data_IF_096875110287
#
_entry.id   IF_096875110287
#
_cell.length_a   1.000
_cell.length_b   1.000
_cell.length_c   1.000
_cell.angle_alpha   90.00
_cell.angle_beta   90.00
_cell.angle_gamma   90.00
#
_symmetry.space_group_name_H-M   'P 1'
#
loop_
_entity.id
_entity.type
_entity.pdbx_description
1 polymer ?
#
# COMPACT_ATOMS: atom_id res chain seq x y z
N UNK A 1 17.14 -52.23 -30.48
CA UNK A 1 16.84 -51.93 -29.61
C UNK A 1 17.11 -50.52 -28.86
N UNK A 2 18.34 -50.24 -28.96
CA UNK A 2 19.01 -49.28 -28.32
C UNK A 2 18.98 -47.78 -29.39
N UNK A 3 18.72 -47.90 -30.44
CA UNK A 3 18.31 -46.55 -31.14
C UNK A 3 17.17 -45.64 -30.80
N UNK A 4 16.32 -46.23 -30.43
CA UNK A 4 15.05 -45.40 -30.23
C UNK A 4 14.89 -44.67 -28.96
N UNK A 5 15.52 -45.30 -27.78
CA UNK A 5 15.65 -44.76 -26.95
C UNK A 5 17.02 -43.78 -26.75
N UNK A 6 17.77 -43.61 -27.67
CA UNK A 6 18.56 -42.00 -28.10
C UNK A 6 17.74 -40.91 -28.88
N UNK A 7 17.16 -41.23 -29.35
CA UNK A 7 16.35 -40.30 -30.06
C UNK A 7 14.99 -39.99 -29.23
N UNK A 8 14.72 -40.29 -28.47
CA UNK A 8 13.81 -39.54 -26.97
C UNK A 8 14.46 -38.73 -26.07
N UNK A 9 15.81 -39.32 -25.63
CA UNK A 9 16.48 -38.48 -24.85
C UNK A 9 17.18 -37.24 -25.54
N UNK A 10 17.08 -36.97 -26.92
CA UNK A 10 17.58 -35.91 -27.67
C UNK A 10 16.58 -35.31 -27.63
N UNK A 11 15.45 -35.64 -27.99
CA UNK A 11 14.15 -34.20 -27.71
C UNK A 11 13.97 -33.94 -26.44
N UNK A 12 14.52 -34.79 -25.42
CA UNK A 12 14.09 -34.29 -24.19
C UNK A 12 15.28 -32.68 -24.23
N UNK A 13 16.30 -33.12 -24.35
CA UNK A 13 16.87 -31.92 -24.00
C UNK A 13 16.69 -30.82 -25.09
N UNK A 14 16.24 -30.97 -26.72
CA UNK A 14 15.79 -29.40 -27.59
C UNK A 14 15.07 -28.88 -26.66
N UNK A 15 14.12 -29.94 -25.73
CA UNK A 15 12.75 -29.35 -25.41
C UNK A 15 13.00 -28.68 -24.44
N UNK A 16 14.42 -28.67 -23.45
CA UNK A 16 14.76 -27.63 -22.37
C UNK A 16 15.76 -26.35 -22.84
N UNK A 17 16.08 -26.78 -24.01
CA UNK A 17 17.27 -25.40 -24.79
C UNK A 17 16.38 -24.30 -25.41
N UNK A 18 15.21 -24.89 -25.52
CA UNK A 18 14.63 -23.94 -26.08
C UNK A 18 12.92 -23.31 -25.30
N UNK A 19 13.47 -23.71 -24.46
CA UNK A 19 12.54 -23.06 -23.19
C UNK A 19 13.16 -21.64 -23.19
N UNK A 20 14.14 -20.99 -22.97
CA UNK A 20 15.32 -20.15 -23.10
C UNK A 20 14.23 -19.14 -24.35
N UNK A 21 13.15 -18.77 -24.72
CA UNK A 21 12.80 -17.12 -25.12
C UNK A 21 11.02 -17.59 -25.56
N UNK A 22 10.86 -17.44 -24.63
CA UNK A 22 9.22 -16.88 -25.00
C UNK A 22 8.32 -16.79 -23.38
N UNK A 23 9.12 -16.37 -22.75
CA UNK A 23 7.92 -15.95 -21.10
C UNK A 23 8.66 -14.50 -21.18
N UNK A 24 8.27 -13.79 -21.49
CA UNK A 24 8.06 -12.47 -20.65
C UNK A 24 7.86 -12.61 -19.37
N UNK A 25 8.61 -12.70 -18.69
CA UNK A 25 8.68 -12.18 -17.13
C UNK A 25 7.73 -11.02 -16.63
N UNK A 26 6.72 -11.70 -16.94
CA UNK A 26 5.51 -11.02 -16.30
C UNK A 26 5.95 -10.75 -14.90
N UNK A 27 6.81 -9.64 -14.49
CA UNK A 27 7.45 -8.99 -13.11
C UNK A 27 6.25 -9.39 -12.87
N UNK A 28 6.32 -10.55 -12.05
CA UNK A 28 5.36 -10.67 -10.61
C UNK A 28 5.84 -9.05 -9.38
N UNK A 29 4.89 -8.32 -9.76
CA UNK A 29 4.70 -7.29 -8.95
C UNK A 29 4.73 -7.45 -7.65
N UNK A 30 6.34 -7.27 -6.98
CA UNK A 30 6.55 -7.53 -6.05
C UNK A 30 5.91 -6.07 -5.08
N UNK A 31 4.60 -6.84 -4.92
CA UNK A 31 3.79 -5.62 -4.07
C UNK A 31 4.59 -5.25 -2.87
N UNK A 32 5.53 -4.05 -2.87
CA UNK A 32 6.39 -3.36 -1.98
C UNK A 32 4.96 -3.15 -1.17
N UNK A 33 5.41 -2.98 0.04
CA UNK A 33 4.93 -3.10 1.52
C UNK A 33 5.08 -1.71 1.35
N UNK A 34 3.87 -0.83 1.74
CA UNK A 34 4.05 0.17 1.93
C UNK A 34 5.30 0.82 2.98
N UNK A 35 5.66 1.79 2.79
CA UNK A 35 6.77 2.56 3.95
C UNK A 35 6.56 3.52 4.30
N UNK A 36 7.03 4.35 4.80
CA UNK A 36 7.08 6.19 5.74
C UNK A 36 8.40 6.60 4.92
N UNK A 37 8.16 7.44 4.07
CA UNK A 37 8.80 7.59 2.78
C UNK A 37 10.21 8.52 3.43
N UNK A 38 11.43 8.84 3.22
CA UNK A 38 12.20 10.04 4.09
C UNK A 38 12.07 11.17 3.24
N UNK A 39 12.27 12.48 4.09
CA UNK A 39 11.41 13.56 3.64
C UNK A 39 10.06 13.64 4.12
N UNK A 40 9.19 12.75 4.25
CA UNK A 40 7.91 12.91 4.85
C UNK A 40 7.79 13.95 5.58
N UNK A 41 6.32 14.34 6.09
CA UNK A 41 6.18 15.28 7.48
C UNK A 41 6.34 14.15 8.54
N UNK A 42 5.92 13.15 9.02
CA UNK A 42 5.90 12.04 9.77
C UNK A 42 7.67 12.15 10.15
N UNK A 43 7.92 11.40 8.92
CA UNK A 43 9.74 11.27 8.89
C UNK A 43 10.69 12.55 9.12
N UNK A 44 10.31 13.86 8.41
CA UNK A 44 10.93 15.03 9.58
C UNK A 44 10.42 15.40 10.84
N UNK A 45 9.12 15.65 11.27
CA UNK A 45 9.31 15.63 12.65
C UNK A 45 9.83 14.24 13.66
N UNK A 46 9.73 13.19 12.69
CA UNK A 46 10.41 12.24 13.88
C UNK A 46 12.04 12.22 14.22
N UNK A 47 12.91 13.41 13.30
CA UNK A 47 14.06 13.48 13.00
C UNK A 47 14.44 14.77 14.03
N UNK A 48 13.34 15.74 14.35
CA UNK A 48 13.39 16.46 15.09
C UNK A 48 12.84 16.44 16.53
N UNK A 49 11.96 16.07 16.76
CA UNK A 49 11.28 15.52 17.98
C UNK A 49 10.53 14.38 17.83
N UNK A 50 11.45 13.26 18.50
CA UNK A 50 10.66 11.90 18.37
C UNK A 50 9.62 11.58 19.47
N UNK A 51 9.01 12.25 20.11
CA UNK A 51 8.01 12.52 21.06
C UNK A 51 6.91 13.19 20.35
N UNK A 52 6.83 14.26 19.40
CA UNK A 52 6.11 15.07 18.73
C UNK A 52 5.85 14.01 17.64
N UNK A 53 6.71 13.26 17.03
CA UNK A 53 6.12 12.34 16.40
C UNK A 53 5.47 10.98 16.64
N UNK A 54 5.35 10.78 17.84
CA UNK A 54 4.37 9.45 18.67
C UNK A 54 3.05 10.24 18.47
N UNK A 55 3.31 11.79 19.11
CA UNK A 55 1.50 12.03 19.18
C UNK A 55 1.34 12.52 17.95
N UNK A 56 1.83 12.69 16.86
CA UNK A 56 1.76 13.02 16.00
C UNK A 56 0.91 11.81 14.80
N UNK A 57 1.86 10.66 15.20
CA UNK A 57 1.74 9.08 14.91
C UNK A 57 0.26 9.00 15.49
N UNK A 58 -0.34 8.91 16.76
CA UNK A 58 -1.17 8.62 17.54
C UNK A 58 -2.39 9.46 16.92
N UNK A 59 -2.05 11.03 16.43
CA UNK A 59 -3.33 11.93 15.99
C UNK A 59 -3.74 11.00 14.65
N UNK A 60 -2.75 10.87 14.27
CA UNK A 60 -2.95 9.95 12.17
C UNK A 60 -4.05 8.97 12.73
N UNK A 61 -3.53 8.19 13.28
CA UNK A 61 -4.46 6.84 13.80
C UNK A 61 -6.04 7.17 14.05
N UNK A 62 -6.35 7.83 14.82
CA UNK A 62 -7.52 8.82 14.62
C UNK A 62 -8.28 9.50 13.91
N UNK A 63 -7.43 10.17 13.04
CA UNK A 63 -7.97 10.16 11.67
C UNK A 63 -8.21 9.21 10.73
N UNK A 64 -7.59 8.03 10.65
CA UNK A 64 -7.54 6.94 9.72
C UNK A 64 -8.71 6.25 10.23
N UNK A 65 -9.52 6.06 11.62
CA UNK A 65 -10.39 5.62 12.43
C UNK A 65 -11.48 6.07 11.75
N UNK A 66 -11.39 7.30 12.16
CA UNK A 66 -12.65 8.79 11.39
C UNK A 66 -13.20 8.40 10.13
N UNK A 67 -12.10 8.19 9.11
CA UNK A 67 -12.05 7.95 7.72
C UNK A 67 -12.74 7.26 7.64
N UNK A 68 -12.10 5.86 7.89
CA UNK A 68 -12.88 4.92 8.45
C UNK A 68 -14.51 4.59 8.64
N UNK A 69 -14.68 5.28 9.56
CA UNK A 69 -16.30 5.38 10.23
C UNK A 69 -16.85 6.33 9.40
N UNK A 70 -16.52 7.32 9.26
CA UNK A 70 -17.24 8.06 8.10
C UNK A 70 -17.69 7.60 6.59
N UNK A 71 -17.15 6.50 5.94
CA UNK A 71 -17.00 5.83 4.63
C UNK A 71 -18.50 5.27 4.79
N UNK A 72 -18.73 5.98 3.64
CA UNK A 72 -20.42 5.85 2.91
C UNK A 72 -20.34 5.19 1.22
N UNK A 73 -18.88 5.16 1.09
CA UNK A 73 -18.92 4.31 -0.51
C UNK A 73 -19.94 3.50 -1.08
N UNK A 74 -19.90 2.88 -0.18
CA UNK A 74 -21.49 1.47 -0.35
C UNK A 74 -23.00 1.54 -0.05
N UNK A 75 -23.37 2.95 -0.04
CA UNK A 75 -24.25 3.69 0.21
C UNK A 75 -24.73 3.83 -0.61
N UNK A 76 -26.69 3.16 -0.72
CA UNK A 76 -27.17 3.53 -1.92
C UNK A 76 -27.14 5.48 -2.15
N UNK A 77 -27.36 5.93 -1.22
CA UNK A 77 -27.50 7.31 -1.17
C UNK A 77 -26.10 8.11 -1.81
N UNK A 78 -25.30 7.75 -1.46
CA UNK A 78 -23.67 8.08 -1.75
C UNK A 78 -23.83 8.76 -3.07
N UNK A 79 -23.49 9.89 -2.97
CA UNK A 79 -23.18 10.44 -4.29
C UNK A 79 -21.99 10.57 -4.86
N UNK A 80 -21.25 10.58 -6.58
CA UNK A 80 -20.48 10.70 -6.57
C UNK A 80 -19.43 11.70 -6.05
N UNK A 81 -20.11 12.99 -6.09
CA UNK A 81 -18.86 13.65 -5.20
C UNK A 81 -18.71 13.91 -4.11
N UNK A 82 -19.62 13.24 -2.58
CA UNK A 82 -19.50 12.79 -1.48
C UNK A 82 -18.61 11.74 -1.81
N UNK A 83 -18.10 10.81 -2.57
CA UNK A 83 -17.32 9.69 -2.96
C UNK A 83 -15.71 10.09 -3.31
N UNK A 84 -15.83 11.31 -4.00
CA UNK A 84 -14.83 12.34 -4.10
C UNK A 84 -14.25 12.62 -3.17
N UNK A 85 -14.57 13.64 -2.50
CA UNK A 85 -14.40 13.98 -1.75
C UNK A 85 -14.10 13.27 -0.22
N UNK A 86 -14.35 11.95 0.24
CA UNK A 86 -14.00 10.83 1.34
C UNK A 86 -12.43 10.46 0.55
N UNK A 87 -12.16 10.05 -0.50
CA UNK A 87 -11.19 9.67 -1.33
C UNK A 87 -9.89 10.54 -1.12
N UNK A 88 -10.65 11.87 -1.31
CA UNK A 88 -9.82 13.58 -0.82
C UNK A 88 -8.76 13.64 0.17
N UNK A 89 -10.17 13.37 1.07
CA UNK A 89 -9.72 13.69 2.84
C UNK A 89 -8.84 12.34 2.63
N UNK A 90 -9.21 10.76 2.41
CA UNK A 90 -8.43 10.25 2.82
C UNK A 90 -6.65 10.29 2.30
N UNK A 91 -6.44 10.64 0.81
CA UNK A 91 -5.49 10.91 0.41
C UNK A 91 -4.60 12.12 1.07
N UNK A 92 -5.41 13.16 1.69
CA UNK A 92 -4.15 14.07 2.29
C UNK A 92 -3.69 13.79 3.41
N UNK A 93 -4.58 12.97 4.52
CA UNK A 93 -4.00 12.45 5.41
C UNK A 93 -2.60 11.63 5.55
N UNK A 94 -3.01 10.69 4.25
CA UNK A 94 -1.99 9.77 3.72
C UNK A 94 -1.02 10.59 3.25
N UNK A 95 -0.93 11.53 2.58
CA UNK A 95 0.52 12.29 2.15
C UNK A 95 1.08 12.66 2.96
N UNK A 96 0.93 12.71 4.78
CA UNK A 96 2.52 13.07 5.28
C UNK A 96 3.02 12.00 5.84
N UNK A 97 2.56 10.58 5.04
CA UNK A 97 3.08 9.50 5.10
C UNK A 97 4.54 9.39 4.62
N UNK A 98 4.02 10.38 3.15
CA UNK A 98 4.97 10.00 1.84
C UNK A 98 5.09 8.55 0.90
N UNK A 99 4.11 7.40 1.47
CA UNK A 99 4.00 6.65 1.01
C UNK A 99 3.41 6.71 -0.35
N UNK A 100 4.04 6.17 -1.50
CA UNK A 100 3.77 6.09 -2.29
C UNK A 100 2.76 5.44 -3.61
N UNK A 101 2.84 4.25 -2.70
CA UNK A 101 2.26 2.72 -2.92
C UNK A 101 1.04 3.30 -2.07
N UNK A 102 0.50 3.48 -1.26
CA UNK A 102 -0.52 3.97 -0.66
C UNK A 102 -1.64 5.06 -1.71
N UNK A 103 -0.62 6.17 -1.70
CA UNK A 103 -0.99 7.02 -2.38
C UNK A 103 -1.36 7.24 -3.67
N UNK A 104 -0.75 5.84 -4.62
CA UNK A 104 -1.50 5.24 -6.08
C UNK A 104 -2.62 4.82 -5.54
N UNK A 105 -2.79 3.99 -4.70
CA UNK A 105 -4.18 3.19 -4.28
C UNK A 105 -5.22 3.95 -4.10
N UNK A 106 -5.13 5.52 -3.54
CA UNK A 106 -5.91 6.25 -2.91
C UNK A 106 -6.10 7.05 -5.01
N UNK A 107 -5.50 6.87 -5.88
CA UNK A 107 -5.63 7.60 -6.86
C UNK A 107 -6.38 6.61 -7.96
N UNK A 108 -6.12 5.21 -7.90
CA UNK A 108 -6.82 3.96 -8.22
C UNK A 108 -8.40 4.07 -7.51
N UNK A 109 -8.81 4.16 -6.75
CA UNK A 109 -10.34 4.24 -5.66
C UNK A 109 -10.63 5.90 -6.70
N UNK A 110 -10.48 7.12 -6.48
CA UNK A 110 -10.26 7.92 -7.27
C UNK A 110 -10.99 7.91 -8.83
N UNK A 111 -10.17 6.79 -9.53
CA UNK A 111 -10.33 6.77 -11.07
C UNK A 111 -11.78 6.08 -11.13
N UNK A 112 -11.89 5.10 -10.33
CA UNK A 112 -13.14 4.30 -10.06
C UNK A 112 -14.23 4.79 -9.93
N UNK A 113 -14.37 5.97 -8.83
CA UNK A 113 -15.84 6.65 -8.56
C UNK A 113 -15.91 7.61 -9.79
N UNK A 114 -14.95 8.36 -10.34
CA UNK A 114 -14.81 8.57 -11.51
C UNK A 114 -15.40 7.62 -12.63
N UNK A 115 -15.30 6.64 -12.77
CA UNK A 115 -16.14 5.77 -13.88
C UNK A 115 -17.06 5.22 -13.60
N UNK A 116 -17.82 5.85 -12.16
CA UNK A 116 -19.36 5.76 -11.77
C UNK A 116 -19.19 4.21 -10.58
N UNK A 117 -17.91 3.62 -10.48
CA UNK A 117 -17.73 2.34 -9.90
C UNK A 117 -18.40 2.38 -8.40
N UNK A 118 -19.38 3.09 -7.83
CA UNK A 118 -19.96 3.14 -6.62
C UNK A 118 -20.09 1.90 -6.70
N UNK A 119 -19.72 1.07 -4.85
CA UNK A 119 -19.70 -0.49 -4.57
C UNK A 119 -19.71 -0.75 -3.37
N UNK A 120 -19.70 -1.49 -2.49
CA UNK A 120 -19.62 -2.25 -1.63
C UNK A 120 -18.39 -2.77 -1.75
N UNK A 121 -17.71 -3.21 -2.93
CA UNK A 121 -16.24 -3.38 -3.51
C UNK A 121 -15.23 -1.70 -3.09
N UNK A 122 -16.12 -1.28 -3.44
CA UNK A 122 -14.95 0.33 -3.52
C UNK A 122 -14.83 0.25 -2.06
N UNK A 123 -16.13 0.53 -1.49
CA UNK A 123 -15.89 0.83 -0.19
C UNK A 123 -14.70 -0.13 0.93
N UNK A 124 -15.34 -1.31 0.27
CA UNK A 124 -14.08 -2.29 1.37
C UNK A 124 -12.58 -2.04 0.98
N UNK A 125 -12.38 -1.83 0.16
CA UNK A 125 -10.87 -1.14 -0.92
C UNK A 125 -10.76 0.30 -0.23
N UNK A 126 -11.42 0.83 0.11
CA UNK A 126 -11.23 2.40 0.51
C UNK A 126 -10.86 2.47 2.19
N UNK A 127 -11.62 1.03 2.63
CA UNK A 127 -11.13 0.56 3.88
C UNK A 127 -9.61 0.30 4.38
N UNK A 128 -9.47 -0.94 3.40
CA UNK A 128 -8.29 -1.90 3.10
C UNK A 128 -7.30 -0.25 3.28
N UNK A 129 -7.13 0.39 2.57
CA UNK A 129 -6.33 1.30 1.92
C UNK A 129 -6.26 2.53 3.11
N UNK A 130 -6.97 2.97 4.03
CA UNK A 130 -7.04 3.60 5.09
C UNK A 130 -6.68 2.83 6.35
N UNK A 131 -6.99 1.54 6.39
CA UNK A 131 -6.20 0.43 7.57
C UNK A 131 -4.74 0.06 7.63
N UNK A 132 -4.42 -0.15 5.89
CA UNK A 132 -2.86 -0.03 5.13
C UNK A 132 -2.24 0.90 5.88
N UNK A 133 -3.03 2.36 5.85
CA UNK A 133 -2.09 3.52 6.02
C UNK A 133 -1.81 3.38 8.04
N UNK A 134 -3.12 3.34 8.44
CA UNK A 134 -3.21 3.01 9.70
C UNK A 134 -2.08 2.44 10.93
N UNK A 135 -1.89 1.04 10.02
CA UNK A 135 -0.76 0.07 9.93
C UNK A 135 0.70 0.34 9.93
N UNK A 136 0.88 1.08 8.99
CA UNK A 136 2.01 1.70 8.33
C UNK A 136 2.60 2.40 9.61
N UNK A 137 1.71 3.42 9.84
CA UNK A 137 1.96 4.39 10.61
C UNK A 137 2.26 3.57 12.58
N UNK A 138 1.79 2.86 12.67
CA UNK A 138 1.65 2.42 14.44
C UNK A 138 2.84 1.81 14.63
N UNK A 139 3.38 0.70 12.95
CA UNK A 139 4.39 0.43 13.01
C UNK A 139 5.75 1.27 13.01
N UNK A 140 5.54 2.33 12.35
CA UNK A 140 6.78 3.37 12.79
C UNK A 140 7.05 3.92 13.85
N UNK A 141 5.29 4.39 14.54
CA UNK A 141 5.87 4.56 15.98
C UNK A 141 6.15 3.71 16.66
N UNK A 142 6.26 2.46 16.69
CA UNK A 142 6.94 2.03 17.41
C UNK A 142 8.43 1.92 17.31
N UNK A 143 8.76 2.39 16.78
CA UNK A 143 10.40 2.57 16.07
C UNK A 143 10.80 3.66 16.86
N UNK A 144 10.09 4.70 16.93
CA UNK A 144 10.55 6.03 18.06
C UNK A 144 10.91 5.91 18.96
N UNK A 145 9.84 4.89 20.10
CA UNK A 145 10.46 4.68 21.65
C UNK A 145 11.77 4.06 21.72
N UNK A 146 12.19 3.60 20.87
CA UNK A 146 14.62 2.92 20.55
C UNK A 146 14.97 4.23 21.06
N UNK A 147 15.44 5.31 20.86
CA UNK A 147 16.19 6.32 21.33
C UNK A 147 16.82 6.95 22.58
N UNK A 148 15.00 6.70 23.69
CA UNK A 148 15.84 7.28 24.81
C UNK A 148 16.33 6.57 25.98
N UNK A 149 17.38 5.37 25.15
CA UNK A 149 17.79 4.37 25.86
C UNK A 149 19.07 4.50 25.78
N UNK A 150 20.24 5.56 26.36
CA UNK A 150 21.38 5.70 26.34
C UNK A 150 21.78 6.47 27.32
N UNK A 151 22.16 5.31 28.28
CA UNK A 151 22.25 5.77 29.59
C UNK A 151 23.89 5.71 30.02
N UNK A 152 24.72 6.37 28.94
CA UNK A 152 25.37 6.54 28.88
C UNK A 152 26.14 7.38 27.50
N UNK A 153 26.03 8.96 27.38
CA UNK A 153 26.40 9.55 26.81
C UNK A 153 27.00 10.90 27.55
#
# INVERSE_FOLDING_TARGET
MRSLLTRLLHRLHARQANASAAGGVQSTKIHAQPQIESGSTLHTIAGLDPVAAAAFADAFAVEIEHAIARCTLGDADTSQAQALEQIHSLKNTISLTGSQQLLKACDQLRGEVERDALSDTLAHRFTAVATAAGLLVKRYRRTLLIDDADPHA
#
